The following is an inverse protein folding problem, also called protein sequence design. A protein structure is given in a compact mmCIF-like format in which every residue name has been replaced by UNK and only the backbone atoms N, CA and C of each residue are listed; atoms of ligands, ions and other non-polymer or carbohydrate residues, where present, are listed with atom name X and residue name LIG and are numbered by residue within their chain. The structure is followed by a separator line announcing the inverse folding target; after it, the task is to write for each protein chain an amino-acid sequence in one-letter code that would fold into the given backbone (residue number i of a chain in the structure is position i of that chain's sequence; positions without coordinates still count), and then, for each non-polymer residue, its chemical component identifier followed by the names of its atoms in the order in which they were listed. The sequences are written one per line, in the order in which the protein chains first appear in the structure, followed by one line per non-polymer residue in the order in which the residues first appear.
data_IF_960213329043
#
_entry.id   IF_960213329043
#
_cell.length_a   1.000
_cell.length_b   1.000
_cell.length_c   1.000
_cell.angle_alpha   90.00
_cell.angle_beta   90.00
_cell.angle_gamma   90.00
#
_symmetry.space_group_name_H-M   'P 1'
#
loop_
_entity.id
_entity.type
_entity.pdbx_description
1 polymer ?
#
# COMPACT_ATOMS: atom_id res chain seq x y z
N UNK A 1 11.72 -4.35 1.92
CA UNK A 1 10.84 -3.07 1.74
C UNK A 1 10.45 -2.22 1.17
N UNK A 2 9.68 -1.74 0.42
CA UNK A 2 9.19 -0.48 -0.48
C UNK A 2 8.09 0.17 0.16
N UNK A 3 7.99 1.86 -0.54
CA UNK A 3 6.99 2.85 -0.28
C UNK A 3 6.74 3.18 -1.67
N UNK A 4 5.51 3.60 -2.14
CA UNK A 4 5.18 4.41 -3.13
C UNK A 4 4.24 5.25 -2.91
N UNK A 5 4.04 6.38 -4.13
CA UNK A 5 3.22 7.42 -4.24
C UNK A 5 2.10 6.52 -5.14
N UNK A 6 0.81 7.61 -4.97
CA UNK A 6 -0.40 7.47 -6.14
C UNK A 6 -0.32 7.32 -7.75
N UNK A 7 0.88 7.47 -8.11
CA UNK A 7 1.44 7.13 -9.29
C UNK A 7 1.93 5.84 -9.77
N UNK A 8 2.35 4.77 -8.53
CA UNK A 8 2.88 3.90 -8.44
C UNK A 8 4.43 4.01 -8.93
N UNK A 9 5.35 5.40 -8.53
CA UNK A 9 6.21 5.10 -8.67
C UNK A 9 6.98 4.94 -7.01
N UNK A 10 8.00 4.18 -6.90
CA UNK A 10 8.71 3.92 -5.85
C UNK A 10 9.38 5.52 -5.15
N UNK A 11 9.04 5.79 -3.79
CA UNK A 11 9.61 7.10 -3.67
C UNK A 11 10.59 6.09 -2.12
N UNK A 12 11.14 4.77 -1.80
CA UNK A 12 11.70 4.49 -1.23
C UNK A 12 12.23 2.68 -1.35
N UNK A 13 13.28 2.70 -1.50
CA UNK A 13 13.43 1.04 -1.31
C UNK A 13 14.33 0.48 -0.42
N UNK A 14 14.39 -0.59 0.39
CA UNK A 14 15.37 -1.46 0.90
C UNK A 14 15.55 -2.52 0.85
N UNK A 15 16.42 -2.74 0.61
CA UNK A 15 17.06 -4.69 0.47
C UNK A 15 17.79 -5.02 1.40
N UNK A 16 18.02 -6.52 1.18
CA UNK A 16 19.63 -7.04 1.61
C UNK A 16 19.05 -7.58 3.19
N UNK A 17 17.67 -7.61 3.69
CA UNK A 17 16.88 -8.08 4.76
C UNK A 17 16.70 -9.39 4.48
N UNK A 18 16.89 -10.22 5.66
CA UNK A 18 16.62 -12.20 5.79
C UNK A 18 15.01 -11.99 5.81
N UNK A 19 14.60 -12.76 4.68
CA UNK A 19 13.20 -13.42 4.51
C UNK A 19 12.67 -13.81 5.99
N UNK A 20 13.16 -14.21 6.53
CA UNK A 20 13.06 -14.60 7.55
C UNK A 20 12.22 -13.71 9.31
N UNK A 21 12.76 -12.33 8.85
CA UNK A 21 12.60 -11.16 9.91
C UNK A 21 11.11 -11.13 9.54
N UNK A 22 10.74 -10.89 10.39
CA UNK A 22 9.12 -10.24 10.58
C UNK A 22 9.30 -8.78 9.84
N UNK A 23 7.71 -8.25 9.16
CA UNK A 23 7.69 -6.88 8.64
C UNK A 23 8.04 -5.82 9.71
N UNK A 24 7.97 -6.27 11.09
CA UNK A 24 7.94 -5.30 12.32
C UNK A 24 8.82 -4.44 12.68
N UNK A 25 10.12 -5.98 12.50
CA UNK A 25 11.43 -6.21 13.03
C UNK A 25 12.40 -5.66 11.83
N UNK A 26 11.78 -5.99 10.29
CA UNK A 26 12.64 -4.94 9.01
C UNK A 26 12.12 -3.82 9.38
N UNK A 27 11.11 -3.12 9.43
CA UNK A 27 10.99 -1.88 9.59
C UNK A 27 11.53 -1.45 10.43
N UNK A 28 11.08 -1.64 12.10
CA UNK A 28 11.97 -1.10 12.84
C UNK A 28 13.45 -0.91 13.06
N UNK A 29 14.32 -2.06 12.24
CA UNK A 29 15.79 -1.83 12.16
C UNK A 29 15.67 -0.66 10.78
N UNK A 30 15.13 -0.84 9.87
CA UNK A 30 15.27 -0.04 9.03
C UNK A 30 15.58 1.22 8.77
N UNK A 31 16.68 1.98 7.86
CA UNK A 31 17.02 3.50 7.75
C UNK A 31 15.97 4.59 8.23
N UNK A 32 14.44 3.85 7.55
CA UNK A 32 13.26 4.13 7.17
C UNK A 32 12.70 4.73 8.83
N UNK A 33 12.47 2.95 9.21
CA UNK A 33 12.15 3.47 10.76
C UNK A 33 12.49 4.10 11.45
N UNK A 34 13.57 3.88 11.95
CA UNK A 34 14.78 4.90 12.43
C UNK A 34 14.43 6.38 12.07
N UNK A 35 14.33 6.89 10.95
CA UNK A 35 14.06 8.28 10.39
C UNK A 35 12.30 8.83 10.90
N UNK A 36 11.21 7.63 11.14
CA UNK A 36 10.39 8.05 11.32
C UNK A 36 10.57 8.07 12.95
N UNK A 37 10.88 7.65 13.65
CA UNK A 37 10.79 7.59 14.99
C UNK A 37 12.01 8.54 15.81
N UNK A 38 12.88 9.14 14.99
CA UNK A 38 13.53 10.50 15.14
C UNK A 38 12.75 11.64 14.94
N UNK A 39 11.64 11.62 14.24
CA UNK A 39 11.25 12.60 13.36
C UNK A 39 11.65 13.20 12.49
N UNK A 40 12.51 12.65 11.64
CA UNK A 40 13.57 13.02 11.07
C UNK A 40 13.24 13.35 9.22
N UNK A 41 11.87 12.71 9.24
CA UNK A 41 10.84 12.54 8.03
C UNK A 41 9.67 13.71 8.11
N UNK A 42 10.19 15.42 7.50
CA UNK A 42 9.31 16.33 7.37
C UNK A 42 8.24 15.69 6.80
N UNK A 43 7.04 15.57 7.73
CA UNK A 43 5.51 14.67 7.34
C UNK A 43 5.00 16.10 7.66
N UNK A 44 4.08 16.82 6.22
CA UNK A 44 2.94 17.57 6.59
C UNK A 44 2.50 17.74 7.71
N UNK A 45 2.29 18.96 8.39
CA UNK A 45 1.46 19.43 9.84
C UNK A 45 0.03 18.89 9.26
N UNK A 46 -0.63 18.60 10.42
CA UNK A 46 -2.33 17.72 10.59
C UNK A 46 -2.81 18.39 9.63
N UNK A 47 -4.12 18.09 8.91
CA UNK A 47 -5.17 18.61 7.77
C UNK A 47 -6.22 18.64 8.52
N UNK A 48 -7.18 19.11 8.21
CA UNK A 48 -8.69 18.70 8.67
C UNK A 48 -8.85 17.36 7.70
N UNK A 49 -9.86 16.60 7.86
CA UNK A 49 -10.57 15.84 6.73
C UNK A 49 -11.42 16.20 5.91
N UNK A 50 -11.72 16.10 4.43
CA UNK A 50 -12.41 16.83 3.81
C UNK A 50 -13.98 17.29 4.17
N UNK A 51 -14.31 18.57 4.21
CA UNK A 51 -15.97 18.78 5.16
C UNK A 51 -15.39 18.58 6.56
N UNK A 52 -14.54 18.29 7.19
CA UNK A 52 -14.64 18.25 8.68
C UNK A 52 -13.57 19.08 9.01
N UNK A 53 -13.88 19.17 10.59
CA UNK A 53 -12.67 20.33 10.99
C UNK A 53 -12.18 19.22 11.94
N UNK A 54 -11.61 18.07 12.04
CA UNK A 54 -11.43 16.70 12.54
C UNK A 54 -9.81 16.86 11.91
N UNK A 55 -8.74 17.38 12.18
CA UNK A 55 -7.19 17.48 12.32
C UNK A 55 -6.90 15.80 11.92
N UNK A 56 -6.28 15.36 11.08
CA UNK A 56 -5.79 13.90 11.11
C UNK A 56 -4.31 13.78 10.64
N UNK A 57 -2.53 13.68 11.27
CA UNK A 57 -1.92 13.76 10.76
C UNK A 57 -1.60 12.53 9.55
N UNK A 58 -0.99 13.45 8.34
CA UNK A 58 -0.52 11.89 7.34
C UNK A 58 0.10 10.71 7.47
N UNK A 59 -0.34 10.00 7.33
CA UNK A 59 0.47 8.42 7.79
C UNK A 59 0.61 7.39 6.10
N UNK A 60 1.36 6.97 6.80
CA UNK A 60 1.81 5.75 5.71
C UNK A 60 0.52 4.60 5.62
N UNK A 61 0.16 3.82 4.50
CA UNK A 61 -0.66 2.53 4.67
C UNK A 61 -0.05 1.34 4.61
N UNK A 62 0.09 0.29 5.81
CA UNK A 62 0.70 -0.85 6.22
C UNK A 62 -0.42 -1.65 5.91
N UNK A 63 -0.04 -3.29 5.85
CA UNK A 63 -0.55 -4.44 5.95
C UNK A 63 -0.40 -4.72 7.73
N UNK A 64 -1.25 -6.19 8.29
CA UNK A 64 -1.75 -6.12 9.42
C UNK A 64 -0.36 -6.64 9.96
N UNK A 65 1.02 -6.79 9.39
CA UNK A 65 2.52 -7.60 10.13
C UNK A 65 2.56 -6.14 10.77
N UNK A 66 2.77 -4.40 9.80
CA UNK A 66 3.30 -3.48 10.57
C UNK A 66 2.62 -3.32 12.15
N UNK A 67 3.04 -2.53 13.00
CA UNK A 67 2.70 -1.87 14.56
C UNK A 67 1.88 -1.06 13.86
N UNK A 68 0.71 -0.55 14.48
CA UNK A 68 -0.25 0.38 14.26
C UNK A 68 0.69 1.68 14.98
N UNK A 69 0.68 3.22 14.84
CA UNK A 69 1.07 4.08 14.38
C UNK A 69 0.33 5.03 14.17
N UNK A 70 0.52 6.51 14.35
CA UNK A 70 0.06 7.49 13.68
C UNK A 70 0.32 8.38 12.67
N UNK A 71 1.67 7.67 12.17
CA UNK A 71 2.50 7.71 10.90
C UNK A 71 2.15 6.65 10.54
N UNK A 72 1.67 5.66 10.74
CA UNK A 72 1.69 4.25 9.66
C UNK A 72 0.46 3.47 10.64
N UNK A 73 -0.55 3.06 9.61
CA UNK A 73 -1.65 3.13 9.95
C UNK A 73 -1.76 1.38 9.21
N UNK A 74 -2.58 0.18 10.07
CA UNK A 74 -2.94 -0.60 9.96
C UNK A 74 -4.64 -1.33 9.91
N UNK A 75 -4.83 -2.38 9.09
CA UNK A 75 -6.38 -2.65 9.06
C UNK A 75 -6.38 -2.85 10.56
N UNK A 76 -7.91 -3.27 11.01
CA UNK A 76 -8.29 -3.68 12.65
C UNK A 76 -8.15 -5.52 12.18
N UNK A 77 -7.90 -6.05 13.19
CA UNK A 77 -7.63 -7.17 13.30
C UNK A 77 -9.03 -8.13 13.15
N UNK A 78 -9.01 -9.16 12.43
CA UNK A 78 -9.80 -9.94 11.57
C UNK A 78 -10.94 -10.71 12.98
N UNK A 79 -10.46 -10.67 13.74
CA UNK A 79 -11.46 -11.78 14.88
C UNK A 79 -12.51 -10.86 15.55
N UNK A 80 -12.16 -9.99 15.57
CA UNK A 80 -13.20 -8.06 15.97
C UNK A 80 -14.25 -7.45 14.93
N UNK A 81 -14.23 -8.10 13.84
CA UNK A 81 -14.31 -7.52 12.71
C UNK A 81 -16.05 -7.00 12.63
N UNK A 82 -17.03 -7.00 13.56
CA UNK A 82 -18.66 -6.88 13.82
C UNK A 82 -19.25 -5.84 13.15
N UNK A 83 -18.30 -4.81 13.64
CA UNK A 83 -19.09 -3.60 12.83
C UNK A 83 -18.63 -2.60 11.87
N UNK A 84 -19.69 -2.31 10.73
CA UNK A 84 -19.93 -1.26 10.13
C UNK A 84 -18.88 -0.54 9.94
N UNK A 85 -18.28 0.10 10.80
CA UNK A 85 -17.23 1.13 10.93
C UNK A 85 -15.70 0.56 10.34
N UNK A 86 -15.49 -1.29 11.16
CA UNK A 86 -13.97 -1.30 11.23
C UNK A 86 -14.38 -1.97 9.28
N UNK A 87 -14.91 -2.36 8.97
CA UNK A 87 -15.40 -3.42 7.92
C UNK A 87 -15.01 -2.34 6.57
N UNK A 88 -15.72 -0.95 7.00
CA UNK A 88 -15.72 0.25 5.85
C UNK A 88 -14.08 0.56 5.94
N UNK A 89 -13.38 0.64 6.98
CA UNK A 89 -11.81 1.12 7.32
C UNK A 89 -11.32 0.21 6.63
N UNK A 90 -11.13 -0.93 7.25
CA UNK A 90 -10.13 -2.34 6.35
C UNK A 90 -10.40 -2.64 4.81
N UNK A 91 -11.89 -1.74 4.00
CA UNK A 91 -12.15 -2.12 2.71
C UNK A 91 -11.27 -0.83 2.22
N UNK A 92 -11.43 0.28 2.49
CA UNK A 92 -10.48 1.81 2.01
C UNK A 92 -8.96 1.59 2.46
N UNK A 93 -8.92 0.77 3.33
CA UNK A 93 -7.25 0.73 3.50
C UNK A 93 -6.84 0.09 2.60
N UNK A 94 -7.18 -1.34 2.44
CA UNK A 94 -6.99 -2.26 1.57
C UNK A 94 -6.76 -1.63 0.24
N UNK A 95 -7.53 -1.09 -0.31
CA UNK A 95 -7.67 -0.38 -1.76
C UNK A 95 -7.00 1.10 -1.70
N UNK A 96 -6.09 1.87 -0.65
CA UNK A 96 -4.94 2.17 -0.46
C UNK A 96 -3.34 1.18 -0.72
N UNK A 97 -3.91 0.25 -0.09
CA UNK A 97 -2.82 -0.95 -0.43
C UNK A 97 -2.51 -1.63 -2.08
N UNK A 98 -3.98 -1.60 -2.61
CA UNK A 98 -3.30 -1.80 -4.06
C UNK A 98 -2.54 -1.17 -5.01
N UNK A 99 -2.28 0.05 -4.19
CA UNK A 99 -1.08 1.01 -5.24
C UNK A 99 0.06 0.33 -4.99
N UNK A 100 0.70 0.15 -3.99
CA UNK A 100 1.80 -0.53 -3.41
C UNK A 100 1.65 -1.88 -4.60
N UNK A 101 1.13 -2.81 -4.18
CA UNK A 101 0.58 -4.05 -5.14
C UNK A 101 1.10 -3.84 -6.36
N UNK A 102 -0.03 -2.65 -7.00
CA UNK A 102 0.41 -2.41 -8.61
C UNK A 102 1.76 -1.70 -8.90
N UNK A 103 1.94 -1.15 -8.05
CA UNK A 103 4.08 -0.74 -8.61
C UNK A 103 4.74 -2.24 -8.46
N UNK A 104 4.75 -2.83 -7.36
CA UNK A 104 5.47 -3.75 -7.69
C UNK A 104 5.10 -4.76 -9.01
N UNK A 105 3.73 -5.20 -9.10
CA UNK A 105 3.36 -5.81 -10.59
C UNK A 105 3.52 -5.17 -11.64
N UNK A 106 3.47 -4.24 -11.70
CA UNK A 106 3.94 -3.11 -12.89
C UNK A 106 5.87 -3.74 -12.80
N UNK A 107 6.54 -3.29 -11.92
CA UNK A 107 7.85 -3.64 -12.10
C UNK A 107 8.50 -4.55 -12.65
N UNK A 108 7.63 -6.28 -11.94
CA UNK A 108 8.47 -7.66 -12.27
C UNK A 108 7.45 -7.85 -13.52
N UNK A 109 6.32 -7.20 -14.08
CA UNK A 109 5.69 -7.40 -15.55
C UNK A 109 6.74 -7.28 -16.19
N UNK A 110 7.09 -5.22 -16.49
CA UNK A 110 7.89 -5.17 -17.03
C UNK A 110 9.68 -5.67 -16.69
N UNK A 111 10.06 -5.42 -15.69
CA UNK A 111 11.44 -5.82 -15.51
C UNK A 111 11.69 -7.62 -15.45
N UNK A 112 11.12 -8.42 -16.46
CA UNK A 112 10.92 -10.13 -16.50
C UNK A 112 12.37 -10.77 -15.74
N UNK A 113 13.64 -9.85 -15.53
CA UNK A 113 14.41 -10.57 -15.04
C UNK A 113 14.11 -11.04 -12.98
N UNK A 114 12.92 -9.97 -13.11
CA UNK A 114 12.74 -10.10 -11.49
C UNK A 114 11.41 -10.99 -10.97
N UNK A 115 11.40 -11.96 -11.98
CA UNK A 115 10.38 -12.93 -11.80
C UNK A 115 10.71 -14.35 -12.07
N UNK A 116 11.85 -14.49 -11.73
CA UNK A 116 12.91 -15.34 -11.82
C UNK A 116 13.90 -15.48 -10.34
N UNK A 117 14.32 -16.11 -9.71
CA UNK A 117 15.04 -16.16 -9.14
C UNK A 117 16.67 -15.81 -9.22
N UNK A 118 16.89 -14.88 -8.69
CA UNK A 118 18.42 -14.32 -9.07
C UNK A 118 19.75 -15.10 -8.80
N UNK A 119 19.99 -15.73 -9.53
CA UNK A 119 20.96 -16.85 -9.37
C UNK A 119 22.41 -15.81 -9.73
N UNK A 120 23.09 -15.28 -8.91
CA UNK A 120 23.51 -13.63 -8.63
C UNK A 120 24.09 -13.42 -7.55
N UNK A 121 25.94 -13.08 -7.39
CA UNK A 121 25.74 -13.18 -6.04
C UNK A 121 24.97 -11.81 -5.31
N UNK A 122 24.34 -11.27 -3.68
CA UNK A 122 23.64 -10.60 -3.58
C UNK A 122 23.75 -9.18 -3.66
N UNK A 123 24.92 -8.43 -4.00
CA UNK A 123 25.35 -7.30 -4.41
C UNK A 123 25.22 -7.03 -5.69
N UNK A 124 25.39 -8.49 -7.11
CA UNK A 124 24.70 -7.79 -7.99
C UNK A 124 23.51 -8.00 -8.19
N UNK A 125 22.64 -9.24 -7.58
CA UNK A 125 20.61 -8.94 -7.37
C UNK A 125 20.66 -7.71 -6.48
N UNK A 126 20.81 -6.77 -5.89
CA UNK A 126 20.85 -5.78 -5.54
C UNK A 126 20.83 -4.62 -6.49
N UNK A 127 21.75 -4.50 -7.36
CA UNK A 127 21.99 -3.49 -8.34
C UNK A 127 21.12 -3.63 -9.42
N UNK A 128 20.53 -5.12 -9.50
CA UNK A 128 19.75 -5.35 -10.84
C UNK A 128 18.51 -4.92 -10.10
N UNK A 129 18.28 -4.90 -8.79
CA UNK A 129 16.46 -4.18 -8.69
C UNK A 129 16.56 -3.03 -8.31
N UNK A 130 18.31 -2.44 -7.77
CA UNK A 130 17.72 -1.25 -7.30
C UNK A 130 17.78 0.02 -9.10
N UNK A 131 18.49 -1.28 -10.28
CA UNK A 131 18.43 -0.77 -11.42
C UNK A 131 17.29 -0.64 -11.84
N UNK A 132 16.32 -1.50 -11.47
CA UNK A 132 15.31 -1.67 -12.21
C UNK A 132 13.64 -0.98 -11.28
N UNK A 133 13.87 -0.35 -10.44
CA UNK A 133 13.77 0.41 -9.67
C UNK A 133 13.92 1.95 -10.49
N UNK A 134 14.84 2.30 -10.26
CA UNK A 134 15.52 3.30 -10.83
C UNK A 134 14.42 3.64 -12.69
N UNK A 135 14.93 3.10 -13.38
CA UNK A 135 14.44 2.91 -14.69
C UNK A 135 12.93 2.91 -14.49
N UNK A 136 11.88 2.29 -14.03
CA UNK A 136 10.49 2.08 -13.77
C UNK A 136 9.89 3.17 -13.58
N UNK A 137 11.02 4.05 -12.10
CA UNK A 137 10.30 5.38 -11.52
C UNK A 137 10.78 6.50 -12.68
N UNK A 138 12.32 6.54 -13.92
CA UNK A 138 12.11 7.57 -15.04
C UNK A 138 11.19 7.30 -15.64
N UNK A 139 10.83 5.98 -16.43
CA UNK A 139 9.98 5.48 -17.31
C UNK A 139 8.27 6.14 -16.93
N UNK A 140 8.10 5.98 -15.55
CA UNK A 140 6.82 6.30 -15.23
C UNK A 140 6.45 7.92 -15.45
N UNK A 141 7.59 8.75 -14.29
CA UNK A 141 7.95 10.05 -14.85
C UNK A 141 7.89 10.26 -16.12
N UNK A 142 8.38 9.71 -17.37
CA UNK A 142 8.72 10.64 -18.70
C UNK A 142 7.29 10.12 -19.03
N UNK A 143 6.43 9.22 -18.58
CA UNK A 143 5.08 9.11 -19.49
C UNK A 143 4.13 9.84 -18.48
N UNK A 144 4.31 10.77 -17.41
CA UNK A 144 3.16 11.28 -16.71
C UNK A 144 2.63 12.18 -17.51
N UNK A 145 3.44 12.94 -17.95
CA UNK A 145 2.82 14.41 -18.90
C UNK A 145 1.93 14.08 -20.72
N UNK A 146 1.79 12.56 -20.72
CA UNK A 146 1.90 12.30 -22.04
C UNK A 146 0.06 12.14 -22.07
N UNK A 147 -0.45 13.17 -23.06
CA UNK A 147 -2.01 13.27 -23.07
C UNK A 147 -2.64 12.05 -24.23
N UNK A 148 -2.29 10.78 -23.93
CA UNK A 148 -2.76 9.94 -24.75
C UNK A 148 -2.26 8.20 -23.99
N UNK A 149 -1.84 7.24 -25.18
CA UNK A 149 -1.38 6.68 -24.92
C UNK A 149 -0.59 6.15 -24.23
N UNK A 150 -0.43 5.76 -22.73
CA UNK A 150 1.36 5.32 -22.19
C UNK A 150 1.32 3.88 -22.80
N UNK A 151 2.87 3.94 -22.84
CA UNK A 151 3.07 2.67 -23.34
C UNK A 151 3.63 1.76 -21.99
N UNK A 152 4.12 2.39 -20.92
CA UNK A 152 4.97 1.43 -19.85
C UNK A 152 4.06 0.99 -18.77
N UNK A 153 2.91 2.02 -19.07
CA UNK A 153 1.62 1.59 -17.81
C UNK A 153 0.42 2.25 -18.25
N UNK A 154 -0.37 1.15 -19.54
CA UNK A 154 -1.48 1.98 -19.64
C UNK A 154 -2.81 2.22 -18.72
N UNK A 155 -3.80 2.66 -19.48
CA UNK A 155 -4.87 2.37 -18.09
C UNK A 155 -5.30 1.62 -17.49
N UNK A 156 -5.54 0.44 -18.68
CA UNK A 156 -5.93 -1.01 -17.70
C UNK A 156 -4.76 -1.79 -17.91
N UNK A 157 -3.49 -1.68 -17.81
CA UNK A 157 -2.56 -2.10 -17.09
C UNK A 157 -2.35 -2.26 -15.28
N UNK A 158 -3.13 -1.70 -14.88
CA UNK A 158 -3.27 -1.05 -13.03
C UNK A 158 -5.11 -1.29 -13.42
N UNK A 159 -5.30 -1.88 -11.96
CA UNK A 159 -6.73 -2.06 -11.73
C UNK A 159 -7.49 -0.52 -11.50
N UNK A 160 -8.93 -0.86 -12.64
CA UNK A 160 -9.17 0.23 -12.25
C UNK A 160 -10.58 -0.01 -12.41
N UNK A 161 -11.63 1.05 -12.13
CA UNK A 161 -12.88 0.82 -12.05
C UNK A 161 -13.80 0.67 -13.13
N UNK A 162 -14.70 -0.20 -13.20
CA UNK A 162 -15.68 -0.34 -14.51
C UNK A 162 -16.92 0.84 -14.62
N UNK A 163 -17.52 1.35 -15.24
CA UNK A 163 -18.88 1.74 -15.54
C UNK A 163 -19.90 1.22 -14.84
N UNK A 164 -19.58 0.56 -14.19
CA UNK A 164 -20.53 -0.06 -13.45
C UNK A 164 -20.19 0.04 -11.97
N UNK A 165 -18.85 0.58 -11.65
CA UNK A 165 -18.72 0.62 -10.17
C UNK A 165 -17.69 -0.75 -9.40
N UNK A 166 -17.39 -1.59 -10.64
CA UNK A 166 -16.78 -2.61 -10.18
C UNK A 166 -15.11 -2.63 -10.14
N UNK A 167 -14.45 -3.16 -9.39
CA UNK A 167 -13.18 -2.82 -9.67
C UNK A 167 -12.61 -4.12 -10.34
N UNK A 168 -12.29 -3.74 -11.71
CA UNK A 168 -11.33 -4.36 -12.52
C UNK A 168 -9.80 -4.91 -11.99
N UNK A 169 -9.65 -5.95 -12.17
CA UNK A 169 -8.12 -6.02 -12.07
C UNK A 169 -7.33 -5.95 -12.78
N UNK A 170 -5.57 -5.13 -12.79
CA UNK A 170 -5.29 -4.61 -13.87
C UNK A 170 -4.45 -5.99 -14.60
N UNK A 171 -4.49 -6.03 -15.86
CA UNK A 171 -3.92 -6.99 -17.05
C UNK A 171 -2.32 -7.25 -16.36
N UNK A 172 -1.56 -6.42 -15.74
CA UNK A 172 -0.25 -7.19 -15.01
C UNK A 172 -0.87 -8.38 -14.83
N UNK A 173 -1.84 -8.42 -13.84
CA UNK A 173 -2.30 -9.82 -12.85
C UNK A 173 -2.07 -11.19 -13.77
N UNK A 174 -2.52 -10.80 -14.96
CA UNK A 174 -3.08 -11.71 -16.24
C UNK A 174 -1.84 -12.33 -16.55
N UNK A 175 -0.41 -11.55 -16.66
CA UNK A 175 0.37 -12.27 -16.86
C UNK A 175 1.15 -13.32 -16.13
N UNK A 176 1.87 -14.37 -16.89
CA UNK A 176 1.68 -15.73 -16.35
C UNK A 176 2.64 -16.28 -15.28
N UNK A 177 2.90 -15.76 -14.45
CA UNK A 177 3.80 -15.64 -13.16
C UNK A 177 4.04 -14.67 -11.78
N UNK A 178 2.51 -14.34 -12.01
CA UNK A 178 2.17 -13.52 -10.63
C UNK A 178 2.32 -13.76 -9.13
N UNK A 179 2.23 -14.51 -8.63
CA UNK A 179 2.20 -15.41 -7.66
C UNK A 179 3.31 -15.31 -6.71
N UNK A 180 4.66 -14.54 -7.18
CA UNK A 180 5.87 -14.68 -6.11
C UNK A 180 5.68 -13.60 -5.38
N UNK A 181 4.45 -12.76 -5.49
CA UNK A 181 4.61 -11.83 -4.00
C UNK A 181 3.53 -12.43 -2.90
N UNK A 182 4.02 -13.49 -2.23
CA UNK A 182 3.30 -14.04 -1.15
C UNK A 182 3.04 -12.99 -0.20
N UNK A 183 2.17 -12.45 0.54
CA UNK A 183 1.43 -11.64 1.48
C UNK A 183 2.28 -12.63 2.65
N UNK A 184 3.08 -12.22 3.64
CA UNK A 184 3.65 -13.19 4.48
C UNK A 184 2.33 -12.99 5.84
N UNK A 185 2.20 -14.13 6.03
CA UNK A 185 1.01 -14.30 7.01
C UNK A 185 1.47 -13.86 8.50
N UNK A 186 0.58 -13.90 9.07
CA UNK A 186 0.46 -12.66 10.36
C UNK A 186 1.17 -12.83 11.54
N UNK A 187 2.25 -11.87 11.41
CA UNK A 187 3.19 -11.76 12.78
C UNK A 187 2.61 -10.83 13.97
N UNK A 188 2.88 -11.12 15.16
CA UNK A 188 2.80 -10.86 16.51
C UNK A 188 2.78 -9.17 16.66
N UNK A 189 1.26 -9.19 17.51
CA UNK A 189 -0.22 -7.91 17.90
C UNK A 189 0.75 -7.23 18.60
N UNK A 190 1.67 -6.03 18.02
CA UNK A 190 1.91 -5.07 18.76
C UNK A 190 0.55 -4.08 19.10
N UNK A 191 0.87 -3.64 20.54
CA UNK A 191 0.02 -2.16 21.39
C UNK A 191 0.35 -0.88 20.81
N UNK A 192 -0.84 -0.92 19.89
CA UNK A 192 -0.79 0.73 19.28
C UNK A 192 -0.80 1.34 20.25
N UNK A 193 -0.21 2.84 20.76
CA UNK A 193 -0.76 3.71 21.49
C UNK A 193 -2.02 4.11 21.55
N UNK A 194 -2.07 4.57 22.96
CA UNK A 194 -3.83 4.91 22.61
C UNK A 194 -3.87 6.17 21.58
N UNK A 195 -3.52 6.70 21.17
CA UNK A 195 -3.59 8.07 20.19
C UNK A 195 -3.69 7.39 18.84
N UNK A 196 -2.51 6.55 18.55
CA UNK A 196 -3.16 5.64 16.85
C UNK A 196 -4.13 4.99 17.17
N UNK A 197 -5.25 4.29 18.25
CA UNK A 197 -5.92 3.69 18.14
C UNK A 197 -7.40 4.73 17.99
N UNK A 198 -7.16 5.99 18.40
CA UNK A 198 -7.83 6.97 18.68
C UNK A 198 -8.03 7.67 17.26
N UNK A 199 -6.89 8.08 16.69
CA UNK A 199 -6.84 8.49 15.47
C UNK A 199 -7.54 7.71 14.06
N UNK A 200 -7.00 6.26 14.38
CA UNK A 200 -7.62 5.06 13.53
C UNK A 200 -9.34 5.27 13.66
N UNK A 201 -10.13 5.06 14.94
CA UNK A 201 -11.10 4.92 15.44
C UNK A 201 -11.87 6.22 14.52
N UNK A 202 -11.16 7.28 15.09
CA UNK A 202 -11.79 8.31 14.55
C UNK A 202 -11.72 8.87 12.70
N UNK A 203 -11.00 8.16 12.10
CA UNK A 203 -11.07 8.02 10.37
C UNK A 203 -12.01 6.74 9.77
N UNK A 204 -12.40 5.94 10.93
CA UNK A 204 -13.41 4.98 10.83
C UNK A 204 -14.78 5.76 10.34
N UNK A 205 -14.67 6.42 11.68
CA UNK A 205 -16.34 7.31 12.08
C UNK A 205 -16.55 7.93 11.12
N UNK A 206 -15.48 8.84 10.60
CA UNK A 206 -15.62 9.70 9.11
C UNK A 206 -16.06 9.07 8.13
N UNK A 207 -15.61 8.12 7.45
CA UNK A 207 -15.97 6.86 6.76
C UNK A 207 -17.46 6.64 6.47
N UNK A 208 -18.47 6.50 8.06
CA UNK A 208 -19.87 6.74 7.73
C UNK A 208 -20.25 8.20 8.03
N UNK A 209 -19.55 9.39 8.07
CA UNK A 209 -19.90 10.14 8.14
C UNK A 209 -20.76 10.66 6.76
N UNK A 210 -21.85 12.11 6.67
CA UNK A 210 -22.00 11.94 5.52
C UNK A 210 -21.03 12.74 4.48
N UNK A 211 -20.23 13.19 5.17
CA UNK A 211 -19.28 13.99 4.12
C UNK A 211 -17.73 12.75 3.66
N UNK A 212 -17.79 11.88 4.83
CA UNK A 212 -16.63 11.19 4.59
C UNK A 212 -17.25 9.59 3.98
N UNK A 213 -18.35 9.33 3.78
CA UNK A 213 -18.85 8.19 3.07
C UNK A 213 -18.84 8.15 1.32
N UNK A 214 -18.91 7.38 0.90
CA UNK A 214 -18.57 7.07 -0.52
C UNK A 214 -19.63 5.85 -1.03
N UNK A 215 -20.60 6.26 -2.04
CA UNK A 215 -21.64 4.89 -2.55
C UNK A 215 -20.99 3.80 -2.80
N UNK A 216 -19.84 4.03 -3.07
CA UNK A 216 -19.28 2.43 -3.91
C UNK A 216 -18.86 1.50 -2.37
N UNK A 217 -18.48 2.19 -1.48
CA UNK A 217 -18.20 1.41 -0.28
C UNK A 217 -18.95 0.36 0.73
N UNK A 218 -20.63 0.63 0.76
CA UNK A 218 -21.52 0.11 1.06
C UNK A 218 -21.93 -1.20 0.30
N UNK A 219 -21.52 -1.13 -1.10
CA UNK A 219 -21.68 -2.71 -1.98
C UNK A 219 -20.39 -3.20 -2.05
N UNK A 220 -19.38 -3.37 -1.43
CA UNK A 220 -18.38 -4.16 -0.78
C UNK A 220 -18.85 -4.69 0.30
N UNK A 221 -19.14 -4.23 1.43
CA UNK A 221 -19.42 -4.47 3.14
C UNK A 221 -20.75 -5.32 3.05
N UNK A 222 -21.76 -5.02 2.29
CA UNK A 222 -22.87 -5.80 2.12
C UNK A 222 -22.92 -7.55 1.23
N UNK A 223 -22.50 -6.91 0.35
CA UNK A 223 -22.78 -8.41 -0.72
C UNK A 223 -21.72 -9.37 -0.69
N UNK A 224 -20.51 -9.20 0.97
CA UNK A 224 -19.87 -10.62 0.99
C UNK A 224 -18.56 -10.70 0.11
N UNK A 225 -18.14 -9.65 -1.10
CA UNK A 225 -17.18 -9.45 -1.30
C UNK A 225 -15.90 -9.01 0.08
N UNK A 226 -14.63 -9.98 -0.72
CA UNK A 226 -13.43 -10.12 0.58
C UNK A 226 -13.10 -8.43 0.47
N UNK A 227 -13.34 -7.94 1.89
CA UNK A 227 -13.04 -7.26 2.46
C UNK A 227 -11.96 -6.55 2.49
N UNK A 228 -10.82 -7.85 2.31
CA UNK A 228 -9.49 -7.53 2.43
C UNK A 228 -8.57 -8.31 0.97
N UNK A 229 -9.14 -7.12 0.07
CA UNK A 229 -7.87 -7.38 -1.10
C UNK A 229 -6.60 -7.98 -0.61
N UNK A 230 -5.99 -8.72 -1.66
CA UNK A 230 -4.81 -9.75 -0.88
C UNK A 230 -3.87 -8.47 -1.31
#
# INVERSE_FOLDING_TARGET
MALCDSKYCFTWVELGNYGSLSNCSVFSSSAFGIAIEERSLNFPDPEPLPGSNVLVPYFLVGDEAFPLRTDLMRPYPRRNLTGEAHRIFNYRLSRGRLTIENAFGILASRWRVLRTTLAHHPSNAESIILASVCLHNFVMNKEEHLQGFKQYCPSSYVGHEDNNHNIVPGEWRREPFCDYFQNIGRLGGNRGALVAIHQRDTIAKYFLSEEGQVPWQWQTVYRGFDINMP
#
